data_IF_005495538762
#
_entry.id   IF_005495538762
#
_cell.length_a   1.000
_cell.length_b   1.000
_cell.length_c   1.000
_cell.angle_alpha   90.00
_cell.angle_beta   90.00
_cell.angle_gamma   90.00
#
_symmetry.space_group_name_H-M   'P 1'
#
loop_
_entity.id
_entity.type
_entity.pdbx_description
1 polymer ?
#
# COMPACT_ATOMS: atom_id res chain seq x y z
N UNK A 1 27.53 14.66 5.97
CA UNK A 1 26.29 14.91 6.22
C UNK A 1 25.40 14.28 5.41
N UNK A 2 24.22 12.99 5.73
CA UNK A 2 23.14 12.66 4.57
C UNK A 2 22.55 13.50 4.12
N UNK A 3 21.95 14.64 4.77
CA UNK A 3 20.67 15.18 4.07
C UNK A 3 21.11 16.78 3.91
N UNK A 4 22.49 16.92 3.66
CA UNK A 4 23.12 18.21 3.22
C UNK A 4 23.41 19.40 4.47
N UNK A 5 23.81 19.12 5.37
CA UNK A 5 22.97 20.09 6.47
C UNK A 5 24.83 20.11 7.27
N UNK A 6 25.86 20.83 7.50
CA UNK A 6 26.80 21.05 8.24
C UNK A 6 26.77 20.37 9.97
N UNK A 7 27.29 19.75 10.36
CA UNK A 7 27.11 19.44 11.52
C UNK A 7 26.85 20.52 12.97
N UNK A 8 27.80 21.61 12.55
CA UNK A 8 27.37 22.36 13.84
C UNK A 8 26.21 22.84 13.59
N UNK A 9 25.66 23.15 12.23
CA UNK A 9 24.55 23.68 11.51
C UNK A 9 23.14 22.95 12.29
N UNK A 10 23.21 21.73 11.94
CA UNK A 10 22.32 20.45 12.53
C UNK A 10 22.31 20.50 14.02
N UNK A 11 23.16 20.81 14.73
CA UNK A 11 23.42 20.79 16.49
C UNK A 11 22.86 22.16 16.67
N UNK A 12 22.41 22.73 15.78
CA UNK A 12 22.26 24.62 16.64
C UNK A 12 21.13 24.73 15.63
N UNK A 13 20.63 23.97 15.44
CA UNK A 13 18.92 24.04 14.54
C UNK A 13 17.69 23.42 15.06
N UNK A 14 17.40 24.22 15.22
CA UNK A 14 15.35 23.62 15.53
C UNK A 14 14.85 22.99 14.84
N UNK A 15 14.20 21.76 15.15
CA UNK A 15 13.07 20.64 13.84
C UNK A 15 12.54 21.32 12.86
N UNK A 16 12.02 22.89 13.32
CA UNK A 16 11.29 23.33 12.00
C UNK A 16 12.77 24.10 10.93
N UNK A 17 13.73 24.32 11.08
CA UNK A 17 14.58 24.86 10.09
C UNK A 17 15.38 23.79 10.00
N UNK A 18 15.10 22.21 10.13
CA UNK A 18 15.58 20.92 9.53
C UNK A 18 14.61 20.54 8.49
N UNK A 19 13.11 20.82 8.85
CA UNK A 19 12.23 20.38 7.77
C UNK A 19 12.77 20.18 6.29
N UNK A 20 12.66 21.11 5.94
CA UNK A 20 12.97 21.36 4.51
C UNK A 20 14.40 20.78 3.84
N UNK A 21 14.82 20.26 4.65
CA UNK A 21 16.35 19.69 4.26
C UNK A 21 15.99 17.92 4.29
N UNK A 22 15.38 18.03 5.26
CA UNK A 22 14.48 16.28 5.58
C UNK A 22 13.44 16.46 4.19
N UNK A 23 12.93 16.96 4.00
CA UNK A 23 11.98 17.00 2.78
C UNK A 23 13.14 17.00 1.33
N UNK A 24 13.75 17.57 0.89
CA UNK A 24 14.61 17.49 0.08
C UNK A 24 15.27 16.33 -0.26
N UNK A 25 15.95 15.67 1.06
CA UNK A 25 16.37 14.28 0.69
C UNK A 25 15.28 12.87 0.97
N UNK A 26 13.85 13.29 1.07
CA UNK A 26 13.26 12.29 0.92
C UNK A 26 12.96 12.50 -0.45
N UNK A 27 12.95 13.88 -1.64
CA UNK A 27 12.53 14.26 -2.36
C UNK A 27 13.88 13.26 -3.61
N UNK A 28 15.17 13.24 -3.25
CA UNK A 28 16.32 12.97 -3.87
C UNK A 28 16.04 11.38 -3.54
N UNK A 29 15.36 10.55 -2.61
CA UNK A 29 15.67 9.34 -2.32
C UNK A 29 14.42 8.88 -3.36
N UNK A 30 13.12 9.44 -3.37
CA UNK A 30 12.37 8.97 -4.91
C UNK A 30 13.13 9.20 -5.62
N UNK A 31 13.41 10.26 -5.94
CA UNK A 31 13.75 9.93 -7.54
C UNK A 31 14.55 9.36 -8.01
N UNK A 32 15.61 8.90 -6.89
CA UNK A 32 16.49 7.57 -7.14
C UNK A 32 15.80 6.45 -7.65
N UNK A 33 15.13 6.16 -6.31
CA UNK A 33 13.80 4.86 -6.14
C UNK A 33 13.32 4.90 -7.69
N UNK A 34 12.76 5.89 -8.34
CA UNK A 34 11.85 5.97 -9.47
C UNK A 34 12.77 5.76 -10.76
N UNK A 35 14.15 6.22 -10.75
CA UNK A 35 15.15 6.05 -11.45
C UNK A 35 15.64 4.39 -11.42
N UNK A 36 15.68 3.74 -10.31
CA UNK A 36 16.58 2.47 -10.31
C UNK A 36 15.09 1.45 -11.30
N UNK A 37 13.79 1.88 -10.92
CA UNK A 37 12.68 1.49 -11.09
C UNK A 37 12.76 1.49 -12.98
N UNK A 38 12.62 2.67 -13.37
CA UNK A 38 12.49 2.82 -14.48
C UNK A 38 13.86 2.17 -15.00
N UNK A 39 14.62 2.24 -14.23
CA UNK A 39 15.83 1.15 -15.20
C UNK A 39 15.82 -0.21 -15.14
N UNK A 40 15.08 -0.92 -14.30
CA UNK A 40 14.76 -2.38 -14.01
C UNK A 40 15.92 -2.67 -13.21
N UNK A 41 16.45 -1.90 -12.42
CA UNK A 41 17.64 -2.51 -11.54
C UNK A 41 16.99 -2.71 -10.00
N UNK A 42 15.80 -3.51 -10.01
CA UNK A 42 15.05 -4.34 -9.04
C UNK A 42 15.46 -5.59 -9.08
N UNK A 43 16.80 -6.30 -9.51
CA UNK A 43 17.17 -7.55 -9.67
C UNK A 43 16.59 -8.60 -9.38
N UNK A 44 16.88 -8.68 -7.93
CA UNK A 44 16.34 -9.24 -6.54
C UNK A 44 14.80 -9.87 -6.76
N UNK A 45 14.17 -8.56 -6.90
CA UNK A 45 13.11 -8.60 -7.14
C UNK A 45 12.12 -9.05 -8.13
N UNK A 46 13.00 -8.92 -9.48
CA UNK A 46 12.63 -9.65 -10.57
C UNK A 46 13.19 -11.17 -10.60
N UNK A 47 14.51 -11.61 -10.09
CA UNK A 47 14.70 -13.14 -9.35
C UNK A 47 14.11 -13.59 -8.86
N UNK A 48 13.33 -13.20 -7.67
CA UNK A 48 12.82 -13.62 -6.60
C UNK A 48 10.98 -14.01 -7.23
N UNK A 49 10.32 -12.87 -8.07
CA UNK A 49 9.41 -13.04 -8.61
C UNK A 49 9.52 -14.40 -10.19
N UNK A 50 10.76 -14.72 -10.87
CA UNK A 50 10.66 -15.84 -11.72
C UNK A 50 10.98 -17.08 -10.79
N UNK A 51 11.81 -17.30 -9.71
CA UNK A 51 12.35 -18.55 -9.07
C UNK A 51 10.81 -18.74 -8.29
N UNK A 52 9.96 -18.02 -7.94
CA UNK A 52 8.57 -18.14 -7.10
C UNK A 52 7.47 -18.91 -8.69
N UNK A 53 7.77 -18.18 -9.53
CA UNK A 53 6.97 -18.80 -11.10
C UNK A 53 7.72 -20.41 -11.33
N UNK A 54 8.56 -20.46 -11.16
CA UNK A 54 9.03 -21.64 -11.51
C UNK A 54 8.91 -22.58 -10.15
N UNK A 55 9.14 -22.75 -9.14
CA UNK A 55 8.96 -23.47 -7.71
C UNK A 55 7.65 -23.83 -7.51
N UNK A 56 6.77 -22.85 -7.70
CA UNK A 56 5.19 -22.96 -7.08
C UNK A 56 4.28 -22.57 -7.78
N UNK A 57 3.04 -23.70 -7.49
CA UNK A 57 1.85 -23.86 -8.73
C UNK A 57 0.98 -22.40 -8.39
N UNK A 58 1.00 -21.80 -7.56
CA UNK A 58 -0.13 -20.96 -7.29
C UNK A 58 1.62 -19.83 -7.01
N UNK A 59 1.63 -18.96 -7.92
CA UNK A 59 3.06 -17.99 -7.83
C UNK A 59 2.31 -16.54 -6.62
N UNK A 60 2.98 -15.81 -5.89
CA UNK A 60 2.41 -14.72 -4.66
C UNK A 60 2.55 -13.55 -5.56
N UNK A 61 4.18 -13.90 -5.47
CA UNK A 61 5.52 -12.89 -5.43
C UNK A 61 5.42 -12.66 -7.06
N UNK A 62 5.26 -10.86 -7.32
CA UNK A 62 4.90 -10.33 -8.45
C UNK A 62 5.98 -9.54 -8.59
N UNK A 63 6.55 -9.17 -9.69
CA UNK A 63 7.50 -7.61 -9.66
C UNK A 63 6.33 -6.60 -9.39
N UNK A 64 7.42 -5.70 -8.86
CA UNK A 64 6.09 -4.26 -8.69
C UNK A 64 6.31 -3.43 -9.86
N UNK A 65 4.59 -2.55 -9.74
CA UNK A 65 4.61 -2.46 -10.96
C UNK A 65 4.59 -0.71 -10.66
N UNK A 66 5.42 -0.25 -9.56
CA UNK A 66 5.61 1.21 -9.65
C UNK A 66 6.69 1.06 -8.61
N UNK A 67 7.66 2.29 -8.69
CA UNK A 67 8.47 1.95 -7.90
C UNK A 67 7.80 2.14 -5.92
N UNK A 68 8.65 1.36 -5.24
CA UNK A 68 8.88 1.25 -4.01
C UNK A 68 8.34 2.46 -2.95
N UNK A 69 8.90 3.18 -2.86
CA UNK A 69 8.87 4.78 -2.77
C UNK A 69 7.22 4.95 -2.03
N UNK A 70 6.90 5.56 -3.74
CA UNK A 70 5.49 5.30 -3.96
C UNK A 70 3.96 4.09 -3.21
N UNK A 71 4.56 2.82 -3.50
CA UNK A 71 3.79 2.27 -2.72
C UNK A 71 3.71 2.13 -1.49
N UNK A 72 4.59 2.71 -0.73
CA UNK A 72 5.00 2.83 0.90
C UNK A 72 3.52 3.88 1.06
N UNK A 73 4.03 5.14 0.65
CA UNK A 73 3.57 5.87 0.97
C UNK A 73 1.90 5.83 0.57
N UNK A 74 1.19 5.31 -0.45
CA UNK A 74 -0.25 4.90 -0.93
C UNK A 74 -0.45 3.80 0.28
N UNK A 75 0.06 3.12 1.19
CA UNK A 75 0.08 2.27 2.56
C UNK A 75 -0.42 3.04 3.52
N UNK A 76 0.83 3.74 3.48
CA UNK A 76 0.60 5.26 4.74
C UNK A 76 -0.96 5.87 4.49
N UNK A 77 -1.09 6.54 3.41
CA UNK A 77 -2.33 6.83 3.11
C UNK A 77 -3.64 6.41 3.47
N UNK A 78 -3.35 5.27 3.15
CA UNK A 78 -4.69 4.02 3.29
C UNK A 78 -4.20 4.17 5.05
N UNK A 79 -3.20 4.13 5.66
CA UNK A 79 -3.58 3.71 7.44
C UNK A 79 -3.67 5.18 8.23
N UNK A 80 -3.63 6.15 7.31
CA UNK A 80 -4.39 7.44 8.09
C UNK A 80 -5.68 7.70 6.80
N UNK A 81 -6.41 7.30 7.18
CA UNK A 81 -8.18 7.28 6.57
C UNK A 81 -8.59 8.12 7.62
N UNK A 82 -9.36 9.23 6.92
CA UNK A 82 -10.44 9.79 7.96
C UNK A 82 -11.17 9.56 8.77
N UNK A 83 -11.97 9.46 9.62
CA UNK A 83 -13.29 9.11 10.61
C UNK A 83 -14.28 9.00 9.38
N UNK A 84 -14.68 9.72 8.58
CA UNK A 84 -15.80 9.63 7.65
C UNK A 84 -15.39 8.58 6.28
N UNK A 85 -14.18 8.76 5.65
CA UNK A 85 -13.95 7.45 5.08
C UNK A 85 -13.73 6.17 5.48
N UNK A 86 -13.60 5.90 6.68
CA UNK A 86 -13.58 4.80 7.46
C UNK A 86 -15.03 4.20 7.71
N UNK A 87 -15.79 5.38 8.11
CA UNK A 87 -17.26 5.06 7.85
C UNK A 87 -18.04 4.41 6.38
N UNK A 88 -17.51 5.00 5.54
CA UNK A 88 -18.09 4.74 4.21
C UNK A 88 -17.52 3.33 3.80
N UNK A 89 -16.20 2.76 4.03
CA UNK A 89 -16.01 1.23 3.42
C UNK A 89 -16.65 0.89 4.82
N UNK A 90 -16.86 1.38 6.12
CA UNK A 90 -17.88 0.33 7.12
C UNK A 90 -19.44 -0.12 6.57
N UNK A 91 -19.94 0.77 6.08
CA UNK A 91 -21.50 1.02 5.36
C UNK A 91 -20.98 0.10 3.63
N UNK A 92 -20.29 0.44 3.01
CA UNK A 92 -20.27 -0.27 2.39
C UNK A 92 -19.89 -1.66 2.00
N UNK A 93 -19.43 -2.69 2.86
CA UNK A 93 -19.01 -4.09 3.48
C UNK A 93 -20.20 -3.98 4.12
N UNK A 94 -20.67 -3.56 4.75
CA UNK A 94 -22.52 -3.78 5.56
C UNK A 94 -23.23 -4.17 3.88
N UNK A 95 -22.91 -2.92 3.31
CA UNK A 95 -24.34 -3.18 2.04
C UNK A 95 -23.86 -4.73 1.25
N UNK A 96 -22.37 -5.04 1.19
CA UNK A 96 -22.56 -6.00 0.24
C UNK A 96 -23.09 -7.10 0.80
N UNK A 97 -22.66 -7.31 2.22
CA UNK A 97 -22.59 -8.64 2.98
C UNK A 97 -24.40 -8.73 2.82
N UNK A 98 -25.06 -7.78 3.27
CA UNK A 98 -26.68 -7.65 3.02
C UNK A 98 -26.88 -8.19 1.81
N UNK A 99 -26.26 -7.99 0.35
CA UNK A 99 -26.59 -8.23 -0.66
C UNK A 99 -26.20 -10.02 -0.75
N UNK A 100 -24.98 -10.19 -0.71
CA UNK A 100 -24.71 -11.74 -0.40
C UNK A 100 -25.50 -12.57 0.16
N UNK A 101 -26.50 -12.52 1.89
CA UNK A 101 -27.51 -12.69 2.17
C UNK A 101 -28.71 -12.57 1.32
N UNK A 102 -28.84 -11.59 0.87
CA UNK A 102 -30.61 -11.75 -0.33
C UNK A 102 -29.90 -12.83 -1.30
N UNK A 103 -28.99 -12.62 -1.91
CA UNK A 103 -28.91 -13.95 -2.91
C UNK A 103 -28.57 -14.88 -2.69
N UNK A 104 -28.18 -14.91 -1.47
CA UNK A 104 -28.27 -16.62 -0.49
C UNK A 104 -29.76 -16.82 -0.24
N UNK A 105 -30.63 -16.33 0.52
CA UNK A 105 -31.71 -16.51 0.53
C UNK A 105 -32.73 -16.87 -0.97
N UNK A 106 -32.84 -15.62 -2.09
CA UNK A 106 -33.07 -16.10 -2.98
C UNK A 106 -32.42 -17.62 -3.83
N UNK A 107 -31.59 -17.82 -3.44
CA UNK A 107 -31.00 -18.68 -3.92
C UNK A 107 -31.40 -20.57 -3.40
N UNK A 108 -32.00 -20.18 -1.89
CA UNK A 108 -32.11 -21.01 -1.24
C UNK A 108 -33.37 -20.83 -0.39
N UNK A 109 -34.36 -21.15 -1.56
CA UNK A 109 -35.87 -20.68 -1.00
C UNK A 109 -35.97 -21.57 0.43
N UNK A 110 -36.79 -21.11 1.56
CA UNK A 110 -37.32 -21.74 2.77
C UNK A 110 -38.42 -23.09 2.10
N UNK A 111 -38.13 -24.07 2.18
CA UNK A 111 -39.42 -25.25 1.79
C UNK A 111 -40.17 -24.60 2.76
N UNK A 112 -41.44 -24.03 2.90
CA UNK A 112 -42.71 -23.60 3.49
C UNK A 112 -43.32 -24.89 3.81
N UNK A 113 -42.79 -26.12 4.20
CA UNK A 113 -43.35 -27.10 4.91
C UNK A 113 -43.04 -28.10 6.07
N UNK A 114 -43.43 -27.08 6.94
CA UNK A 114 -42.96 -27.22 8.36
C UNK A 114 -44.23 -26.20 9.35
N UNK A 115 -45.20 -25.95 8.65
CA UNK A 115 -46.41 -25.77 9.75
C UNK A 115 -47.92 -25.86 9.20
N UNK A 116 -48.10 -27.60 10.00
CA UNK A 116 -49.48 -27.98 9.84
C UNK A 116 -49.87 -28.08 10.90
#
# INVERSE_FOLDING_TARGET
MSIGVSEEKFMDSTPNELEPYVEAFRLKEKRKDCSQWQNGFYTIAAIASVIDKILSKNPTVNYPDKPLTESIEEKNEKELLTEEQKQKEINNFLMKLQLMQANFELNHPKNEDEQK
#
